data_IF_137844668879
#
_entry.id   IF_137844668879
#
_cell.length_a   1.000
_cell.length_b   1.000
_cell.length_c   1.000
_cell.angle_alpha   90.00
_cell.angle_beta   90.00
_cell.angle_gamma   90.00
#
_symmetry.space_group_name_H-M   'P 1'
#
loop_
_entity.id
_entity.type
_entity.pdbx_description
1 polymer ?
#
# COMPACT_ATOMS: atom_id res chain seq x y z
N UNK A 1 -5.39 -12.16 20.23
CA UNK A 1 -4.69 -11.32 21.52
C UNK A 1 -3.30 -10.80 21.15
N UNK A 2 -2.22 -12.24 21.20
CA UNK A 2 -1.03 -11.71 20.85
C UNK A 2 -0.51 -11.26 19.28
N UNK A 3 -1.37 -11.20 18.40
CA UNK A 3 -0.81 -10.39 16.82
C UNK A 3 -1.20 -8.70 17.30
N UNK A 4 -2.49 -8.52 17.87
CA UNK A 4 -3.19 -7.06 18.07
C UNK A 4 -2.45 -6.29 18.94
N UNK A 5 -1.30 -7.12 20.01
CA UNK A 5 -0.62 -6.53 21.01
C UNK A 5 0.97 -6.11 19.85
N UNK A 6 1.05 -7.06 19.31
CA UNK A 6 1.98 -6.94 18.79
C UNK A 6 2.13 -5.67 17.58
N UNK A 7 0.89 -5.71 16.93
CA UNK A 7 0.60 -4.48 16.03
C UNK A 7 0.26 -2.93 16.54
N UNK A 8 -0.12 -3.07 17.94
CA UNK A 8 -0.18 -1.64 18.58
C UNK A 8 1.37 -1.32 19.07
N UNK A 9 2.13 -2.27 19.76
CA UNK A 9 3.25 -1.97 19.89
C UNK A 9 4.02 -1.31 18.56
N UNK A 10 3.65 -1.54 17.40
CA UNK A 10 5.09 -0.99 16.00
C UNK A 10 4.27 -0.24 15.59
N UNK A 11 3.20 0.49 15.96
CA UNK A 11 2.13 1.79 15.59
C UNK A 11 2.95 2.64 16.69
N UNK A 12 3.05 2.23 18.06
CA UNK A 12 3.67 3.31 18.71
C UNK A 12 5.18 3.93 18.47
N UNK A 13 6.02 2.82 17.96
CA UNK A 13 7.20 2.81 17.60
C UNK A 13 6.90 3.96 16.39
N UNK A 14 6.32 4.16 15.61
CA UNK A 14 6.43 4.83 14.09
C UNK A 14 5.40 6.30 14.68
N UNK A 15 4.86 6.34 15.87
CA UNK A 15 4.22 7.66 16.39
C UNK A 15 5.86 8.22 17.06
N UNK A 16 6.38 7.34 18.09
CA UNK A 16 7.47 7.59 18.91
C UNK A 16 8.69 8.52 17.73
N UNK A 17 8.89 7.72 16.81
CA UNK A 17 9.72 8.24 15.56
C UNK A 17 9.53 9.60 14.86
N UNK A 18 7.71 9.71 14.62
CA UNK A 18 7.56 10.66 13.52
C UNK A 18 7.60 12.23 14.92
N UNK A 19 7.45 11.78 15.94
CA UNK A 19 7.24 13.21 17.35
C UNK A 19 9.14 13.37 17.34
N UNK A 20 10.00 12.67 17.70
CA UNK A 20 11.22 12.85 17.37
C UNK A 20 11.95 13.63 16.37
N UNK A 21 11.87 12.98 15.45
CA UNK A 21 11.80 14.23 13.81
C UNK A 21 10.87 15.43 13.68
N UNK A 22 9.82 15.04 14.43
CA UNK A 22 9.26 16.78 14.33
C UNK A 22 9.90 17.86 15.27
N UNK A 23 10.21 17.38 16.40
CA UNK A 23 11.30 17.85 17.75
C UNK A 23 12.77 18.70 16.84
N UNK A 24 12.92 17.50 16.71
CA UNK A 24 14.37 17.59 15.71
C UNK A 24 14.28 18.47 14.94
N UNK A 25 13.07 18.79 13.52
CA UNK A 25 12.55 19.74 12.51
C UNK A 25 12.50 20.69 13.40
N UNK A 26 11.66 21.32 14.56
CA UNK A 26 11.85 22.29 15.22
C UNK A 26 13.36 22.85 15.30
N UNK A 27 13.95 21.87 16.13
CA UNK A 27 15.29 22.30 16.74
C UNK A 27 15.97 23.53 15.90
N UNK A 28 16.11 22.39 14.77
CA UNK A 28 16.60 22.69 13.76
C UNK A 28 16.58 23.87 13.49
N UNK A 29 14.98 23.97 13.24
CA UNK A 29 14.74 25.69 12.85
C UNK A 29 14.61 27.17 13.76
N UNK A 30 15.53 26.63 14.59
CA UNK A 30 15.15 27.73 15.74
C UNK A 30 17.22 27.83 16.05
N UNK A 31 18.13 26.89 15.64
CA UNK A 31 19.11 27.47 15.06
C UNK A 31 19.55 28.56 14.10
N UNK A 32 20.09 29.68 14.85
CA UNK A 32 20.50 30.40 14.20
C UNK A 32 21.69 30.33 12.86
N UNK A 33 20.98 30.71 11.51
CA UNK A 33 21.85 30.28 10.27
C UNK A 33 23.13 30.86 10.42
N UNK A 34 22.70 31.82 11.21
CA UNK A 34 24.17 33.18 11.44
C UNK A 34 25.61 32.23 12.41
N UNK A 35 24.96 31.17 12.82
CA UNK A 35 26.25 30.51 13.57
C UNK A 35 27.47 29.53 12.74
N UNK A 36 27.05 29.66 11.05
CA UNK A 36 27.72 28.12 10.28
C UNK A 36 28.34 29.39 9.44
N UNK A 37 28.55 30.58 9.63
CA UNK A 37 29.16 31.54 8.53
C UNK A 37 30.45 31.43 8.82
N UNK A 38 31.18 31.15 6.84
CA UNK A 38 32.67 31.64 6.56
C UNK A 38 32.76 33.08 6.50
N UNK A 39 34.04 33.81 6.63
CA UNK A 39 34.47 35.03 6.39
C UNK A 39 35.81 34.67 5.49
N UNK A 40 36.17 35.78 4.54
CA UNK A 40 38.03 35.80 4.20
C UNK A 40 37.72 37.54 4.42
N UNK A 41 38.54 37.59 5.23
CA UNK A 41 39.44 38.95 5.37
C UNK A 41 40.43 39.31 4.63
N UNK A 42 40.06 40.20 3.83
CA UNK A 42 41.50 41.10 3.50
C UNK A 42 41.69 41.94 3.84
N UNK A 43 43.34 42.53 4.16
CA UNK A 43 43.99 43.79 5.08
C UNK A 43 44.54 44.78 3.88
N UNK A 44 44.46 45.65 3.57
CA UNK A 44 44.26 46.22 2.48
C UNK A 44 45.90 46.59 2.24
N UNK A 45 46.64 46.56 3.78
CA UNK A 45 48.13 47.14 3.53
C UNK A 45 49.33 45.65 3.00
N UNK A 46 48.26 44.69 3.05
CA UNK A 46 48.78 43.25 2.78
C UNK A 46 49.14 43.24 0.84
N UNK A 47 48.74 44.13 0.57
CA UNK A 47 48.53 43.98 -0.95
C UNK A 47 49.01 45.08 -1.69
N UNK A 48 49.59 44.93 -2.94
CA UNK A 48 49.85 45.65 -3.87
C UNK A 48 48.44 46.92 -4.66
N UNK A 49 49.15 48.27 -4.31
CA UNK A 49 48.39 48.94 -4.92
C UNK A 49 49.04 50.18 -5.90
N UNK A 50 47.71 50.26 -6.82
CA UNK A 50 47.88 51.83 -7.93
C UNK A 50 47.23 52.46 -7.57
N UNK A 51 47.58 53.64 -8.09
CA UNK A 51 46.82 55.30 -7.88
C UNK A 51 46.47 55.60 -9.11
N UNK A 52 44.93 56.11 -9.92
CA UNK A 52 45.02 56.24 -11.10
C UNK A 52 43.86 57.46 -10.94
N UNK A 53 44.01 57.85 -12.62
CA UNK A 53 43.11 59.21 -12.29
C UNK A 53 42.51 59.31 -13.96
N UNK A 54 41.95 60.63 -14.08
CA UNK A 54 41.45 60.59 -15.38
C UNK A 54 42.40 61.36 -16.07
N UNK A 55 41.89 61.38 -17.24
CA UNK A 55 43.12 62.40 -18.56
C UNK A 55 42.99 63.56 -18.30
N UNK A 56 42.38 64.45 -17.46
CA UNK A 56 42.02 65.80 -16.97
C UNK A 56 42.94 66.16 -15.84
N UNK A 57 42.67 67.66 -14.89
CA UNK A 57 43.32 68.03 -13.88
C UNK A 57 43.40 67.89 -12.76
N UNK A 58 42.71 66.45 -12.68
CA UNK A 58 42.95 66.15 -11.17
C UNK A 58 44.26 65.47 -10.87
N UNK A 59 44.65 65.55 -9.68
CA UNK A 59 45.85 64.84 -9.34
C UNK A 59 45.43 64.33 -7.69
N UNK A 60 46.53 63.04 -7.92
CA UNK A 60 46.48 62.01 -7.16
C UNK A 60 47.44 61.53 -6.70
N UNK A 61 47.46 61.49 -4.86
CA UNK A 61 48.82 61.06 -4.50
C UNK A 61 48.82 60.19 -3.58
N UNK A 62 49.90 59.89 -2.97
CA UNK A 62 49.62 58.71 -1.72
C UNK A 62 50.43 60.03 -0.30
N UNK A 63 49.58 59.97 0.57
CA UNK A 63 49.62 60.40 1.55
C UNK A 63 50.60 59.48 3.07
N UNK A 64 50.01 58.05 2.84
CA UNK A 64 50.64 57.44 3.34
C UNK A 64 50.48 56.05 2.71
N UNK A 65 51.45 55.08 1.94
CA UNK A 65 50.98 54.02 1.29
C UNK A 65 50.86 52.75 2.17
N UNK A 66 51.67 52.98 3.32
CA UNK A 66 51.50 51.50 4.01
C UNK A 66 50.22 51.71 4.89
N UNK A 67 49.47 52.66 5.10
CA UNK A 67 48.00 52.69 5.54
C UNK A 67 46.93 52.84 4.30
N UNK A 68 47.54 52.62 3.25
CA UNK A 68 46.44 52.76 2.44
C UNK A 68 45.82 54.27 2.28
N UNK A 69 46.87 55.09 2.45
CA UNK A 69 46.06 56.45 2.62
C UNK A 69 46.59 57.17 1.43
N UNK A 70 45.33 57.99 0.38
CA UNK A 70 45.88 58.77 -0.77
C UNK A 70 44.67 59.89 -0.66
N UNK A 71 45.24 60.91 -1.42
CA UNK A 71 44.58 62.44 -1.13
C UNK A 71 44.45 62.03 -3.13
N UNK A 72 43.12 62.93 -3.03
CA UNK A 72 42.64 62.81 -4.83
C UNK A 72 42.45 64.63 -4.56
N UNK A 73 42.74 65.74 -5.47
CA UNK A 73 42.19 66.79 -5.88
C UNK A 73 41.33 66.98 -7.36
N UNK A 74 40.39 66.87 -7.19
CA UNK A 74 39.28 67.01 -8.39
C UNK A 74 39.18 68.16 -9.09
N UNK A 75 39.23 67.81 -10.07
CA UNK A 75 39.20 69.58 -10.76
C UNK A 75 37.85 68.87 -11.52
N UNK A 76 37.07 70.06 -11.98
CA UNK A 76 35.81 69.76 -12.58
C UNK A 76 35.51 70.43 -14.03
N UNK A 77 36.89 70.40 -14.71
CA UNK A 77 37.17 70.78 -15.89
C UNK A 77 37.10 69.68 -16.69
N UNK A 78 36.67 68.35 -16.70
CA UNK A 78 36.75 66.94 -17.15
C UNK A 78 35.13 66.44 -17.09
N UNK A 79 34.45 65.89 -18.18
CA UNK A 79 33.49 65.22 -18.12
C UNK A 79 32.50 64.65 -17.06
N UNK A 80 33.81 63.32 -16.67
CA UNK A 80 33.63 62.95 -15.61
C UNK A 80 35.09 62.74 -14.71
N UNK A 81 35.55 63.73 -13.91
CA UNK A 81 36.56 63.38 -13.23
C UNK A 81 36.70 62.55 -12.47
N UNK A 82 37.42 61.82 -12.16
CA UNK A 82 37.75 60.82 -11.17
C UNK A 82 38.99 60.69 -10.67
N UNK A 83 39.55 59.63 -9.40
CA UNK A 83 40.23 59.31 -8.91
C UNK A 83 40.03 57.93 -8.53
N UNK A 84 41.05 56.83 -8.61
CA UNK A 84 40.88 55.80 -7.86
C UNK A 84 41.73 54.97 -7.34
N UNK A 85 41.96 54.23 -6.33
CA UNK A 85 42.83 53.14 -6.17
C UNK A 85 42.65 51.64 -6.14
N UNK A 86 43.25 51.09 -6.83
CA UNK A 86 43.29 49.99 -7.36
C UNK A 86 44.12 48.91 -6.34
N UNK A 87 43.25 47.61 -5.94
CA UNK A 87 44.74 46.78 -5.43
C UNK A 87 44.40 45.91 -5.93
N UNK A 88 45.57 44.92 -6.00
CA UNK A 88 45.49 43.92 -6.97
C UNK A 88 45.73 42.63 -5.76
N UNK A 89 44.61 41.94 -6.10
CA UNK A 89 43.89 40.82 -5.19
C UNK A 89 44.28 39.85 -5.99
N UNK A 90 45.53 39.46 -6.41
CA UNK A 90 45.60 38.16 -7.01
C UNK A 90 47.04 37.35 -6.23
N UNK A 91 47.22 35.84 -5.97
CA UNK A 91 47.97 34.87 -5.67
C UNK A 91 49.14 34.89 -6.08
N UNK A 92 50.40 33.83 -5.47
CA UNK A 92 51.58 33.90 -6.08
C UNK A 92 51.61 33.31 -8.24
N UNK A 93 50.25 33.20 -8.31
CA UNK A 93 49.99 32.29 -9.50
C UNK A 93 49.46 33.08 -10.16
N UNK A 94 49.36 34.09 -10.19
CA UNK A 94 48.56 35.15 -11.00
C UNK A 94 47.25 35.03 -10.44
N UNK A 95 46.18 34.42 -9.93
CA UNK A 95 44.81 33.82 -9.77
C UNK A 95 44.71 34.92 -8.72
N UNK A 96 43.19 35.49 -9.32
CA UNK A 96 42.14 36.19 -8.55
C UNK A 96 40.89 35.22 -7.19
N UNK A 97 40.21 35.59 -6.77
CA UNK A 97 39.91 35.27 -5.47
C UNK A 97 38.20 34.69 -6.07
N UNK A 98 38.23 33.76 -5.64
CA UNK A 98 36.74 33.29 -5.72
C UNK A 98 35.68 33.59 -4.73
N UNK A 99 34.99 34.65 -4.86
CA UNK A 99 33.63 35.24 -4.06
C UNK A 99 32.13 35.03 -4.28
N UNK A 100 32.12 33.87 -4.78
CA UNK A 100 31.15 33.41 -5.54
C UNK A 100 29.69 33.15 -4.51
N UNK A 101 30.40 32.16 -3.50
CA UNK A 101 30.42 31.89 -2.53
C UNK A 101 30.14 33.08 -0.93
N UNK A 102 29.78 33.95 -1.39
CA UNK A 102 30.02 34.84 -0.70
C UNK A 102 28.41 36.10 -0.43
N UNK A 103 27.70 36.15 0.40
CA UNK A 103 26.58 36.71 0.86
C UNK A 103 26.67 38.19 0.68
N UNK A 104 27.39 38.83 1.68
CA UNK A 104 27.55 40.16 1.93
C UNK A 104 29.12 40.62 2.03
N UNK A 105 29.51 41.73 2.11
CA UNK A 105 31.22 42.42 2.00
C UNK A 105 30.63 43.79 2.69
N UNK A 106 31.58 43.27 3.53
CA UNK A 106 31.94 44.71 4.88
C UNK A 106 33.30 45.41 4.38
N UNK A 107 33.25 46.61 4.42
CA UNK A 107 34.23 47.74 4.07
C UNK A 107 34.19 48.62 5.51
N UNK A 108 35.56 48.73 5.51
CA UNK A 108 36.13 49.92 6.57
C UNK A 108 36.64 50.86 5.46
N UNK A 109 36.38 51.74 5.60
CA UNK A 109 37.08 53.11 4.99
C UNK A 109 36.81 54.48 5.41
N UNK A 110 37.78 55.16 5.81
CA UNK A 110 37.42 56.36 6.31
C UNK A 110 37.89 57.37 4.65
N UNK A 111 36.92 57.83 4.97
CA UNK A 111 36.99 59.28 4.16
C UNK A 111 37.10 60.73 4.79
N UNK A 112 37.47 61.31 3.91
CA UNK A 112 37.30 63.11 4.31
C UNK A 112 37.16 63.64 2.99
N UNK A 113 35.63 65.05 2.77
CA UNK A 113 36.35 65.55 1.84
C UNK A 113 34.37 65.79 1.24
N UNK A 114 33.80 66.03 0.27
CA UNK A 114 32.53 66.40 0.41
C UNK A 114 31.87 65.65 -0.81
N UNK A 115 32.27 64.37 -0.99
CA UNK A 115 31.92 63.39 -1.79
C UNK A 115 30.13 63.10 -1.37
N UNK A 116 29.07 62.92 -1.91
CA UNK A 116 28.11 61.96 -1.24
C UNK A 116 28.01 60.75 -1.30
N UNK A 117 28.98 59.72 -2.23
CA UNK A 117 29.14 58.80 -2.60
C UNK A 117 30.53 58.26 -2.91
N UNK A 118 30.95 56.94 -2.70
CA UNK A 118 32.31 56.59 -3.23
C UNK A 118 31.99 54.89 -4.37
N UNK A 119 32.45 54.93 -5.10
CA UNK A 119 32.66 53.60 -5.78
C UNK A 119 33.10 52.75 -5.24
N UNK A 120 33.00 51.56 -5.46
CA UNK A 120 33.58 50.21 -4.54
C UNK A 120 33.60 49.28 -6.03
N UNK A 121 34.58 49.13 -6.80
CA UNK A 121 34.57 47.82 -7.71
C UNK A 121 35.54 46.49 -7.98
N UNK A 122 34.85 45.54 -7.70
CA UNK A 122 35.15 43.89 -7.97
C UNK A 122 35.35 44.08 -9.17
N UNK A 123 36.99 43.76 -9.77
CA UNK A 123 36.86 43.40 -11.26
C UNK A 123 37.34 42.27 -11.14
N UNK A 124 36.60 41.32 -11.94
CA UNK A 124 36.87 39.77 -12.21
C UNK A 124 37.50 39.40 -13.82
N UNK A 125 38.15 38.59 -14.00
CA UNK A 125 38.56 38.16 -15.18
C UNK A 125 37.60 36.78 -15.62
N UNK A 126 37.03 36.84 -16.93
CA UNK A 126 36.57 35.64 -17.70
C UNK A 126 36.70 35.80 -19.19
N UNK A 127 37.35 34.32 -19.34
CA UNK A 127 37.93 33.88 -20.95
C UNK A 127 36.93 34.45 -22.04
N UNK A 128 35.98 34.85 -21.99
CA UNK A 128 34.83 35.14 -22.99
C UNK A 128 35.02 36.57 -23.16
N UNK A 129 35.63 37.46 -22.22
CA UNK A 129 36.23 38.75 -22.71
C UNK A 129 37.04 39.61 -22.09
N UNK A 130 38.13 38.83 -21.04
CA UNK A 130 39.52 38.94 -20.94
C UNK A 130 40.43 39.37 -21.88
N UNK A 131 41.28 39.71 -22.05
CA UNK A 131 42.04 40.22 -22.63
C UNK A 131 43.64 40.56 -22.28
N UNK A 132 44.32 39.48 -22.37
CA UNK A 132 45.57 39.64 -21.33
C UNK A 132 46.74 41.24 -22.17
N UNK A 133 46.86 41.66 -21.37
CA UNK A 133 47.83 43.11 -20.84
C UNK A 133 46.52 43.95 -21.64
N UNK A 134 45.25 43.73 -21.51
CA UNK A 134 44.29 45.27 -21.54
C UNK A 134 43.65 44.79 -20.09
N UNK A 135 44.32 45.69 -19.05
CA UNK A 135 43.71 45.77 -17.98
C UNK A 135 41.95 46.22 -17.92
N UNK A 136 41.57 47.13 -18.97
CA UNK A 136 40.34 47.44 -19.33
C UNK A 136 39.18 46.59 -19.62
N UNK A 137 39.71 45.07 -20.34
CA UNK A 137 38.81 44.07 -20.47
C UNK A 137 38.53 43.30 -18.80
N UNK A 138 39.14 44.04 -18.31
CA UNK A 138 38.12 43.09 -16.73
C UNK A 138 36.71 43.39 -16.51
N UNK A 139 36.06 42.29 -16.29
CA UNK A 139 34.42 43.70 -15.48
C UNK A 139 34.27 44.05 -14.25
N UNK A 140 33.77 45.33 -14.61
CA UNK A 140 33.47 46.37 -13.59
C UNK A 140 32.53 45.94 -12.79
N UNK A 141 32.06 45.07 -11.87
CA UNK A 141 31.02 44.98 -11.01
C UNK A 141 31.32 45.79 -9.37
N UNK A 142 30.29 47.26 -9.92
CA UNK A 142 30.28 48.48 -9.54
C UNK A 142 29.29 48.30 -7.81
N UNK A 143 29.11 48.47 -6.73
CA UNK A 143 28.38 49.83 -5.66
C UNK A 143 28.72 50.66 -5.88
N UNK A 144 28.14 51.96 -5.69
CA UNK A 144 27.84 53.20 -4.98
C UNK A 144 27.09 53.48 -3.90
N UNK A 145 28.45 53.60 -2.72
CA UNK A 145 28.32 53.65 -1.11
C UNK A 145 28.02 55.16 -0.33
N UNK A 146 27.22 54.94 -0.07
CA UNK A 146 27.17 56.58 0.42
C UNK A 146 28.25 56.82 1.34
N UNK A 147 28.60 57.78 1.86
CA UNK A 147 29.65 58.66 2.25
C UNK A 147 29.26 58.54 3.96
N UNK A 148 28.00 58.66 4.60
CA UNK A 148 27.28 58.84 5.33
C UNK A 148 27.07 57.25 6.18
N UNK A 149 27.18 55.97 5.78
CA UNK A 149 27.31 55.31 6.30
C UNK A 149 28.27 54.33 6.31
N UNK A 150 29.48 55.12 6.30
CA UNK A 150 31.33 54.71 6.38
C UNK A 150 31.67 54.21 7.45
N UNK A 151 30.71 54.50 8.42
CA UNK A 151 31.14 54.46 9.87
C UNK A 151 30.80 53.02 10.69
N UNK A 152 32.30 52.63 11.19
CA UNK A 152 31.82 51.30 11.75
C UNK A 152 31.83 50.21 11.02
N UNK A 153 32.42 50.42 9.90
CA UNK A 153 32.08 48.84 8.58
C UNK A 153 30.99 49.64 7.63
N UNK A 154 31.11 49.23 6.31
CA UNK A 154 29.65 49.64 5.36
C UNK A 154 29.26 47.61 5.29
N UNK A 155 28.39 47.27 5.80
CA UNK A 155 27.77 45.70 4.99
C UNK A 155 27.15 46.02 3.83
N UNK A 156 27.60 45.47 2.33
CA UNK A 156 26.94 45.39 1.37
C UNK A 156 26.62 44.26 0.86
N UNK A 157 25.54 43.80 0.93
CA UNK A 157 25.07 42.87 -0.02
C UNK A 157 25.55 42.59 -1.48
N UNK A 158 25.82 41.18 -1.69
CA UNK A 158 27.12 40.97 -2.85
C UNK A 158 25.53 40.99 -3.80
N UNK A 159 24.11 41.07 -3.92
CA UNK A 159 23.31 41.34 -5.00
C UNK A 159 22.78 42.70 -5.33
N UNK A 160 23.74 43.45 -4.59
CA UNK A 160 22.80 44.76 -4.57
C UNK A 160 24.60 45.45 -5.54
N UNK A 161 25.56 44.48 -6.07
CA UNK A 161 26.31 44.67 -6.93
C UNK A 161 25.67 44.42 -8.31
N UNK A 162 26.11 45.98 -9.18
CA UNK A 162 25.56 45.86 -10.42
C UNK A 162 26.87 45.71 -11.51
N UNK A 163 27.01 45.19 -12.92
CA UNK A 163 27.46 45.62 -13.90
C UNK A 163 27.85 47.29 -14.34
N UNK A 164 28.76 47.69 -14.34
CA UNK A 164 28.98 49.73 -14.92
C UNK A 164 28.54 49.62 -16.36
N UNK A 165 27.34 50.14 -16.21
CA UNK A 165 26.76 50.40 -17.77
C UNK A 165 27.64 50.81 -19.25
N UNK A 166 28.85 51.78 -18.76
CA UNK A 166 29.67 51.84 -19.21
C UNK A 166 30.64 51.18 -20.07
N UNK A 167 30.94 50.14 -19.17
CA UNK A 167 31.85 48.74 -19.59
C UNK A 167 31.15 47.69 -20.82
N UNK A 168 29.85 47.48 -20.16
CA UNK A 168 28.79 46.62 -20.73
C UNK A 168 29.06 46.99 -22.69
N UNK A 169 28.53 48.57 -22.29
CA UNK A 169 28.52 49.31 -23.65
C UNK A 169 29.73 49.51 -24.45
N UNK A 170 30.70 49.79 -23.88
CA UNK A 170 32.11 49.54 -24.59
C UNK A 170 32.95 48.87 -24.91
N UNK A 171 32.60 46.92 -24.11
CA UNK A 171 32.95 46.05 -24.76
C UNK A 171 32.03 45.01 -25.36
N UNK A 172 30.50 45.34 -25.94
CA UNK A 172 29.29 45.09 -26.98
C UNK A 172 29.18 43.64 -25.72
N UNK A 173 29.31 43.68 -24.26
CA UNK A 173 28.94 42.24 -23.95
C UNK A 173 27.76 41.80 -24.19
N UNK A 174 27.78 40.57 -24.25
CA UNK A 174 25.93 39.63 -24.92
C UNK A 174 25.61 39.59 -23.40
N UNK A 175 23.67 39.68 -23.57
CA UNK A 175 23.60 39.64 -22.29
C UNK A 175 23.08 38.71 -21.10
N UNK A 176 23.54 37.58 -21.70
CA UNK A 176 23.99 36.05 -20.84
C UNK A 176 25.15 36.64 -19.87
N UNK A 177 26.45 37.88 -20.19
CA UNK A 177 27.19 38.01 -19.67
C UNK A 177 27.23 39.30 -19.07
N UNK A 178 26.02 39.71 -18.90
CA UNK A 178 25.86 41.08 -18.08
C UNK A 178 25.51 41.32 -17.05
N UNK A 179 25.42 39.73 -16.08
CA UNK A 179 25.18 39.85 -14.78
C UNK A 179 26.62 39.90 -13.84
N UNK A 180 26.35 40.27 -12.69
CA UNK A 180 27.80 40.41 -12.08
C UNK A 180 28.36 38.88 -11.72
N UNK A 181 29.64 38.94 -11.86
CA UNK A 181 30.48 37.51 -11.77
C UNK A 181 31.11 37.58 -10.60
N UNK A 182 31.28 37.09 -9.51
CA UNK A 182 32.76 37.22 -8.50
C UNK A 182 33.85 35.56 -8.82
N UNK A 183 33.91 35.17 -9.38
CA UNK A 183 34.72 33.77 -9.78
C UNK A 183 35.80 35.10 -10.70
N UNK A 184 37.44 34.66 -10.14
CA UNK A 184 38.68 34.97 -10.42
C UNK A 184 38.78 36.64 -10.15
N UNK A 185 38.55 36.86 -9.13
CA UNK A 185 37.97 38.56 -8.87
C UNK A 185 39.78 39.01 -8.69
N UNK A 186 39.94 39.95 -10.10
CA UNK A 186 41.84 40.19 -9.55
C UNK A 186 42.13 41.73 -9.08
N UNK A 187 40.91 42.69 -8.75
CA UNK A 187 41.22 43.80 -8.68
C UNK A 187 39.92 44.04 -7.71
N UNK A 188 39.95 44.61 -6.34
CA UNK A 188 39.24 45.95 -5.47
C UNK A 188 39.78 47.55 -5.95
N UNK A 189 39.10 47.79 -6.46
CA UNK A 189 38.91 49.75 -6.78
C UNK A 189 38.10 50.06 -5.77
N UNK A 190 38.64 51.29 -5.38
CA UNK A 190 37.91 52.30 -4.61
C UNK A 190 37.74 53.64 -5.90
N UNK A 191 37.28 54.43 -6.09
CA UNK A 191 37.22 55.49 -6.80
C UNK A 191 36.12 56.51 -6.37
N UNK A 192 36.32 57.71 -6.67
CA UNK A 192 35.30 58.73 -6.40
C UNK A 192 34.33 58.82 -7.05
N UNK A 193 32.83 59.50 -6.23
CA UNK A 193 31.69 58.93 -6.44
C UNK A 193 31.02 59.81 -7.75
N UNK A 194 30.23 59.61 -8.26
CA UNK A 194 29.59 59.72 -9.62
C UNK A 194 29.36 61.24 -9.86
N UNK A 195 29.33 61.91 -8.41
CA UNK A 195 28.34 62.93 -8.35
C UNK A 195 29.96 63.82 -7.13
N UNK A 196 30.85 63.48 -7.02
CA UNK A 196 32.05 64.20 -6.36
C UNK A 196 32.39 65.48 -7.17
N UNK A 197 32.36 65.98 -6.20
CA UNK A 197 32.43 67.60 -6.19
C UNK A 197 33.88 68.22 -6.44
N UNK A 198 34.43 69.62 -6.78
CA UNK A 198 35.77 69.44 -6.93
C UNK A 198 35.86 69.58 -5.80
N UNK A 199 37.61 69.72 -5.18
CA UNK A 199 37.99 69.79 -4.00
C UNK A 199 38.82 68.11 -3.65
N UNK A 200 39.36 68.74 -2.35
CA UNK A 200 39.77 67.97 -2.18
C UNK A 200 39.10 66.02 -1.11
N UNK A 201 39.91 65.24 -1.77
CA UNK A 201 39.13 64.16 -1.00
C UNK A 201 40.09 62.86 -0.09
N UNK A 202 40.00 62.62 0.70
CA UNK A 202 41.59 62.07 1.00
C UNK A 202 40.20 60.51 1.60
N UNK A 203 41.04 59.37 1.37
CA UNK A 203 40.50 58.24 1.91
C UNK A 203 41.16 56.96 1.46
N UNK A 204 40.80 56.22 2.30
CA UNK A 204 41.90 55.29 3.45
C UNK A 204 41.01 54.05 3.21
N UNK A 205 41.50 53.50 2.88
CA UNK A 205 41.02 51.48 2.84
C UNK A 205 41.78 50.96 4.17
N UNK A 206 40.69 50.52 5.00
CA UNK A 206 41.76 49.81 6.15
C UNK A 206 41.63 48.19 5.73
N UNK A 207 40.25 47.39 5.57
CA UNK A 207 40.12 46.25 5.27
C UNK A 207 38.27 45.90 4.73
N UNK A 208 38.69 44.38 4.53
CA UNK A 208 37.56 44.42 3.51
C UNK A 208 37.25 43.08 3.70
N UNK A 209 35.95 42.67 4.30
CA UNK A 209 36.23 41.01 5.16
C UNK A 209 34.52 40.38 4.11
N UNK A 210 34.47 39.11 3.98
CA UNK A 210 33.23 38.71 2.92
C UNK A 210 32.75 37.74 3.98
N UNK A 211 31.37 37.82 3.82
CA UNK A 211 30.61 36.67 4.99
C UNK A 211 29.90 35.92 3.93
N UNK A 212 29.78 33.96 3.98
CA UNK A 212 28.94 33.77 2.88
C UNK A 212 28.80 32.95 4.37
N UNK A 213 27.67 32.07 3.89
CA UNK A 213 27.03 30.58 4.77
C UNK A 213 26.93 29.52 4.45
N UNK A 214 27.62 28.68 4.89
CA UNK A 214 27.79 26.60 5.06
C UNK A 214 26.30 26.60 4.53
N UNK A 215 25.34 26.84 4.93
CA UNK A 215 24.15 26.69 5.01
C UNK A 215 23.06 27.63 5.36
N UNK A 216 22.80 27.87 3.57
CA UNK A 216 21.25 29.13 3.86
C UNK A 216 20.21 28.49 4.58
N UNK A 217 19.49 29.53 5.06
CA UNK A 217 17.82 28.79 5.92
C UNK A 217 16.94 28.17 4.77
N UNK A 218 17.46 28.88 3.18
CA UNK A 218 16.40 27.98 2.27
C UNK A 218 16.68 26.71 2.07
N UNK A 219 18.13 26.28 1.95
CA UNK A 219 18.74 25.40 1.89
C UNK A 219 18.56 24.14 3.02
N UNK A 220 18.48 24.93 4.12
CA UNK A 220 18.13 23.99 5.05
C UNK A 220 16.38 23.63 5.28
N UNK A 221 15.95 24.78 4.92
CA UNK A 221 14.31 23.95 4.14
C UNK A 221 13.86 23.13 3.51
N UNK A 222 14.89 23.50 2.68
CA UNK A 222 14.77 22.44 1.54
C UNK A 222 15.72 20.78 1.65
N UNK A 223 16.17 20.60 2.86
CA UNK A 223 17.21 19.36 3.42
C UNK A 223 15.95 18.86 4.10
N UNK A 224 14.80 19.77 4.80
CA UNK A 224 14.05 19.02 5.99
C UNK A 224 13.03 18.31 5.64
N UNK A 225 12.10 19.47 3.98
CA UNK A 225 11.67 19.00 3.84
C UNK A 225 11.90 17.32 2.52
N UNK A 226 13.01 17.00 1.98
CA UNK A 226 13.15 16.18 1.50
C UNK A 226 13.36 15.05 2.64
N UNK A 227 13.82 15.20 3.72
CA UNK A 227 13.79 14.39 4.68
C UNK A 227 12.56 13.61 5.03
N UNK A 228 11.43 14.48 4.97
CA UNK A 228 10.20 14.47 5.44
C UNK A 228 9.07 13.30 4.39
N UNK A 229 9.67 13.86 3.30
CA UNK A 229 9.40 13.02 1.67
C UNK A 229 9.69 11.71 2.24
N UNK A 230 10.68 11.58 2.40
CA UNK A 230 11.48 10.68 2.08
C UNK A 230 11.12 9.63 3.31
N UNK A 231 10.72 10.05 4.74
CA UNK A 231 10.26 9.38 5.43
C UNK A 231 8.73 8.78 5.33
N UNK A 232 7.80 9.66 5.00
CA UNK A 232 6.78 9.44 4.33
C UNK A 232 6.41 8.29 3.13
N UNK A 233 7.47 8.15 2.65
CA UNK A 233 7.91 7.47 1.57
C UNK A 233 8.26 5.86 2.02
N UNK A 234 9.04 6.06 3.13
CA UNK A 234 9.27 4.77 3.71
C UNK A 234 7.99 3.79 4.31
N UNK A 235 7.49 4.70 5.37
CA UNK A 235 6.14 4.56 5.90
C UNK A 235 5.38 3.97 4.71
N UNK A 236 5.21 4.61 3.66
CA UNK A 236 4.31 3.86 2.43
C UNK A 236 4.37 2.73 1.68
N UNK A 237 6.02 2.47 1.89
CA UNK A 237 6.32 1.30 1.62
C UNK A 237 5.75 0.38 2.37
N UNK A 238 6.23 0.32 3.52
CA UNK A 238 6.44 -0.72 5.31
C UNK A 238 4.52 -0.90 5.06
N UNK A 239 3.86 0.11 5.16
CA UNK A 239 2.36 -0.37 4.98
C UNK A 239 2.10 -1.23 3.90
N UNK A 240 2.32 -0.95 2.70
CA UNK A 240 2.14 -1.48 1.58
C UNK A 240 2.67 -3.07 1.81
N UNK A 241 3.99 -2.98 2.28
CA UNK A 241 3.99 -4.81 2.15
C UNK A 241 3.54 -5.48 3.60
N UNK A 242 3.72 -5.06 5.00
CA UNK A 242 2.94 -5.19 5.87
C UNK A 242 1.26 -5.44 5.42
N UNK A 243 0.56 -4.70 4.14
CA UNK A 243 -1.03 -5.47 4.13
C UNK A 243 -0.74 -6.28 3.42
N UNK A 244 0.11 -6.21 1.77
CA UNK A 244 0.30 -7.66 1.30
C UNK A 244 0.67 -8.89 2.04
N UNK A 245 1.15 -8.92 3.32
CA UNK A 245 1.52 -9.98 4.00
C UNK A 245 0.22 -10.91 4.45
N UNK A 246 -0.41 -9.65 5.07
CA UNK A 246 -1.77 -9.97 5.92
C UNK A 246 -2.75 -10.58 4.57
N UNK A 247 -3.05 -9.68 3.57
CA UNK A 247 -3.88 -10.04 2.48
C UNK A 247 -3.65 -11.57 1.88
N UNK A 248 -2.09 -11.71 1.60
CA UNK A 248 -1.74 -13.61 1.82
C UNK A 248 -2.21 -14.61 2.71
N UNK A 249 -1.75 -13.70 4.14
CA UNK A 249 -2.44 -14.71 5.47
C UNK A 249 -3.90 -15.33 5.47
N UNK A 250 -4.46 -13.93 5.27
CA UNK A 250 -6.06 -14.08 5.01
C UNK A 250 -5.88 -14.94 4.07
N UNK A 251 -5.89 -14.35 2.81
CA UNK A 251 -6.39 -16.00 1.53
C UNK A 251 -5.91 -17.25 2.13
N UNK A 252 -4.84 -17.51 2.79
CA UNK A 252 -4.69 -18.95 2.84
C UNK A 252 -5.85 -19.62 4.59
N UNK A 253 -5.95 -18.95 5.05
CA UNK A 253 -6.79 -18.70 6.09
C UNK A 253 -7.75 -19.12 5.90
N UNK A 254 -8.51 -18.46 4.66
CA UNK A 254 -9.41 -18.75 3.73
C UNK A 254 -9.79 -20.29 3.06
N UNK A 255 -8.48 -20.54 2.64
CA UNK A 255 -8.86 -21.63 1.63
C UNK A 255 -8.93 -22.65 2.58
N UNK A 256 -8.28 -22.98 3.73
CA UNK A 256 -7.89 -23.76 5.00
C UNK A 256 -9.91 -24.18 5.59
N UNK A 257 -10.18 -22.89 5.73
CA UNK A 257 -11.87 -22.86 5.91
C UNK A 257 -12.58 -23.52 5.11
N UNK A 258 -12.70 -22.99 3.92
CA UNK A 258 -13.13 -24.02 2.70
C UNK A 258 -12.88 -25.36 2.62
N UNK A 259 -11.17 -25.73 2.76
CA UNK A 259 -11.46 -27.07 2.93
C UNK A 259 -11.44 -28.03 4.13
N UNK A 260 -11.47 -27.48 5.23
CA UNK A 260 -12.78 -28.00 6.21
C UNK A 260 -13.97 -28.20 6.28
N UNK A 261 -14.61 -27.22 5.59
CA UNK A 261 -15.73 -27.10 5.63
C UNK A 261 -16.28 -28.22 4.38
N UNK A 262 -15.73 -28.24 3.37
CA UNK A 262 -15.94 -29.59 2.47
C UNK A 262 -15.60 -30.90 2.68
N UNK A 263 -14.97 -30.69 3.98
CA UNK A 263 -14.60 -32.20 4.12
C UNK A 263 -15.66 -32.69 5.50
N UNK A 264 -15.72 -31.67 5.96
CA UNK A 264 -16.94 -32.30 7.25
C UNK A 264 -18.48 -32.27 6.21
N UNK A 265 -18.71 -31.57 5.26
CA UNK A 265 -20.20 -31.71 4.09
C UNK A 265 -19.67 -33.03 4.06
N UNK A 266 -18.98 -33.74 3.38
CA UNK A 266 -18.46 -34.88 2.99
C UNK A 266 -18.65 -36.07 3.74
N UNK A 267 -18.37 -35.74 5.28
CA UNK A 267 -18.22 -36.65 6.39
C UNK A 267 -20.12 -36.40 6.51
N UNK A 268 -20.38 -35.27 6.95
CA UNK A 268 -21.98 -35.58 7.00
C UNK A 268 -22.42 -36.12 6.06
N UNK A 269 -22.48 -36.11 5.35
CA UNK A 269 -23.15 -37.20 4.04
C UNK A 269 -22.75 -37.92 3.90
N UNK A 270 -21.92 -39.13 4.24
CA UNK A 270 -21.59 -40.40 4.38
C UNK A 270 -22.26 -40.63 5.93
N UNK A 271 -22.24 -39.69 7.24
CA UNK A 271 -22.87 -40.00 8.41
C UNK A 271 -24.25 -40.28 8.07
N UNK A 272 -25.11 -39.19 7.05
CA UNK A 272 -26.73 -39.44 6.67
C UNK A 272 -26.77 -40.88 5.59
N UNK A 273 -26.38 -41.42 4.83
CA UNK A 273 -26.13 -42.17 4.14
C UNK A 273 -26.27 -43.77 4.86
N UNK A 274 -25.03 -43.90 5.63
CA UNK A 274 -25.04 -44.92 6.88
C UNK A 274 -26.40 -44.83 7.85
N UNK A 275 -26.85 -43.92 8.29
CA UNK A 275 -27.52 -43.61 9.25
C UNK A 275 -29.07 -44.19 8.76
N UNK A 276 -29.01 -43.95 7.13
CA UNK A 276 -30.58 -44.33 5.82
C UNK A 276 -30.78 -45.74 6.08
N UNK A 277 -29.53 -46.28 6.03
CA UNK A 277 -29.21 -47.65 5.46
C UNK A 277 -29.80 -48.98 6.30
N UNK A 278 -30.39 -49.84 6.95
CA UNK A 278 -30.07 -51.22 7.25
C UNK A 278 -28.92 -51.92 7.00
N UNK A 279 -27.72 -52.22 8.63
CA UNK A 279 -26.34 -52.52 8.15
C UNK A 279 -26.41 -54.01 8.04
N UNK A 280 -27.48 -54.90 7.91
CA UNK A 280 -27.91 -56.88 7.60
C UNK A 280 -28.11 -56.68 6.21
N UNK A 281 -29.46 -55.78 5.75
CA UNK A 281 -30.02 -55.74 4.52
C UNK A 281 -29.32 -55.14 3.03
N UNK A 282 -28.91 -53.98 3.60
CA UNK A 282 -28.37 -52.76 2.79
C UNK A 282 -29.42 -52.27 2.05
N UNK A 283 -30.85 -52.26 2.54
CA UNK A 283 -31.73 -51.39 1.83
C UNK A 283 -32.11 -50.44 2.72
N UNK A 284 -32.76 -49.29 2.05
CA UNK A 284 -33.25 -47.97 3.28
C UNK A 284 -33.89 -49.25 4.61
N UNK A 285 -33.47 -48.01 5.83
CA UNK A 285 -34.18 -48.26 7.02
C UNK A 285 -35.60 -47.43 7.18
N UNK A 286 -36.19 -47.48 8.17
CA UNK A 286 -36.59 -46.51 8.49
C UNK A 286 -36.84 -45.05 8.55
N UNK A 287 -35.48 -44.33 8.56
CA UNK A 287 -35.35 -42.79 8.12
C UNK A 287 -35.30 -43.25 6.86
N UNK A 288 -34.53 -44.10 6.00
CA UNK A 288 -33.75 -43.97 4.82
C UNK A 288 -35.11 -43.76 3.73
N UNK A 289 -35.97 -44.67 4.16
CA UNK A 289 -37.32 -44.21 3.50
C UNK A 289 -38.22 -43.60 3.84
N UNK A 290 -38.16 -42.54 4.29
CA UNK A 290 -39.01 -41.26 5.16
C UNK A 290 -39.09 -40.49 3.98
N UNK A 291 -37.85 -39.95 3.41
CA UNK A 291 -38.09 -38.90 2.08
C UNK A 291 -39.11 -39.35 0.76
N UNK A 292 -39.48 -40.58 0.69
CA UNK A 292 -39.84 -41.56 -0.53
C UNK A 292 -41.36 -40.93 -0.19
N UNK A 293 -41.88 -41.44 1.09
CA UNK A 293 -43.37 -41.58 1.74
C UNK A 293 -43.69 -39.94 1.86
N UNK A 294 -42.85 -38.81 2.09
CA UNK A 294 -43.25 -37.28 1.99
C UNK A 294 -43.90 -36.88 0.30
N UNK A 295 -42.67 -37.61 -0.24
CA UNK A 295 -42.58 -37.34 -1.53
C UNK A 295 -43.99 -37.74 -2.05
N UNK A 296 -43.94 -39.12 -2.03
CA UNK A 296 -45.48 -39.62 -2.73
C UNK A 296 -46.57 -39.22 -2.12
N UNK A 297 -46.78 -38.88 -0.64
CA UNK A 297 -47.78 -38.12 -0.21
C UNK A 297 -47.85 -36.39 -0.93
N UNK A 298 -46.70 -35.98 -1.37
CA UNK A 298 -47.06 -34.47 -1.92
C UNK A 298 -47.14 -34.65 -3.33
N UNK A 299 -46.85 -35.75 -3.64
CA UNK A 299 -46.93 -35.80 -5.37
C UNK A 299 -48.69 -36.36 -5.54
N UNK A 300 -49.07 -36.88 -4.49
CA UNK A 300 -50.44 -36.91 -4.48
C UNK A 300 -51.76 -36.16 -4.45
N UNK A 301 -51.07 -35.10 -3.32
CA UNK A 301 -51.86 -33.54 -2.95
C UNK A 301 -51.86 -32.98 -3.81
N UNK A 302 -50.66 -32.58 -4.53
CA UNK A 302 -50.98 -32.04 -5.45
C UNK A 302 -50.81 -31.62 -7.08
N UNK A 303 -51.00 -33.40 -7.61
CA UNK A 303 -51.06 -34.02 -9.12
C UNK A 303 -52.01 -35.43 -9.09
N UNK A 304 -52.76 -35.45 -7.76
CA UNK A 304 -53.87 -36.74 -7.67
C UNK A 304 -53.02 -37.77 -8.14
N UNK A 305 -51.81 -37.90 -8.26
CA UNK A 305 -50.67 -39.35 -8.74
C UNK A 305 -51.45 -40.51 -7.75
N UNK A 306 -51.34 -41.58 -8.49
CA UNK A 306 -51.96 -42.72 -7.40
C UNK A 306 -50.61 -42.89 -6.50
N UNK A 307 -51.04 -43.21 -5.31
CA UNK A 307 -49.28 -43.99 -4.45
C UNK A 307 -49.96 -45.11 -3.75
N UNK A 308 -49.18 -46.14 -3.83
CA UNK A 308 -49.47 -47.44 -3.37
C UNK A 308 -48.57 -47.66 -2.34
N UNK A 309 -48.54 -48.48 -0.92
CA UNK A 309 -47.75 -49.01 -0.06
C UNK A 309 -48.15 -50.46 0.27
N UNK A 310 -46.78 -51.58 -0.02
CA UNK A 310 -47.34 -52.48 0.79
C UNK A 310 -46.30 -52.71 1.94
N UNK A 311 -46.91 -53.50 2.68
CA UNK A 311 -46.41 -54.15 4.29
C UNK A 311 -45.96 -55.47 3.98
N UNK A 312 -44.83 -55.69 3.88
CA UNK A 312 -44.37 -57.22 4.05
C UNK A 312 -43.68 -57.95 5.10
N UNK A 313 -44.13 -59.20 5.66
CA UNK A 313 -43.65 -59.78 6.82
C UNK A 313 -43.54 -61.51 6.78
N UNK A 314 -42.18 -61.78 6.78
CA UNK A 314 -41.74 -63.03 6.74
C UNK A 314 -42.73 -63.98 8.04
N UNK A 315 -42.92 -64.67 6.75
CA UNK A 315 -43.92 -65.96 7.68
C UNK A 315 -43.24 -66.61 8.36
N UNK A 316 -43.73 -66.79 9.97
CA UNK A 316 -43.10 -67.76 10.85
C UNK A 316 -41.69 -67.35 11.25
N UNK A 317 -40.71 -66.11 10.80
CA UNK A 317 -39.76 -65.68 10.99
C UNK A 317 -38.89 -66.03 12.76
N UNK A 318 -40.07 -65.84 13.79
CA UNK A 318 -39.73 -66.05 15.16
C UNK A 318 -39.35 -67.21 15.15
N UNK A 319 -40.17 -67.78 14.70
CA UNK A 319 -40.24 -70.04 14.73
C UNK A 319 -38.79 -70.28 14.09
N UNK A 320 -38.31 -69.81 12.98
CA UNK A 320 -36.83 -69.87 12.69
C UNK A 320 -36.09 -69.72 13.36
N UNK A 321 -35.58 -68.78 13.24
CA UNK A 321 -34.45 -68.47 14.46
C UNK A 321 -34.21 -69.21 15.70
N UNK A 322 -35.44 -69.54 16.63
CA UNK A 322 -35.68 -70.46 17.50
C UNK A 322 -35.49 -71.82 17.15
N UNK A 323 -35.59 -72.30 15.64
CA UNK A 323 -35.15 -73.61 15.21
C UNK A 323 -33.79 -73.88 14.82
N UNK A 324 -33.60 -72.93 13.87
CA UNK A 324 -32.18 -72.92 13.42
C UNK A 324 -31.32 -71.83 13.57
N UNK A 325 -31.45 -70.83 14.71
CA UNK A 325 -30.43 -69.72 15.70
C UNK A 325 -30.60 -68.27 14.31
N UNK A 326 -30.29 -67.87 15.13
CA UNK A 326 -30.13 -66.19 14.35
C UNK A 326 -29.34 -65.78 13.28
N UNK A 327 -28.43 -66.64 13.02
CA UNK A 327 -27.70 -66.72 11.87
C UNK A 327 -28.01 -66.54 10.62
N UNK A 328 -29.16 -67.89 10.76
CA UNK A 328 -29.97 -68.47 9.94
C UNK A 328 -31.03 -67.41 9.08
N UNK A 329 -31.80 -67.04 10.47
CA UNK A 329 -32.23 -65.46 10.18
C UNK A 329 -31.60 -64.40 9.25
N UNK A 330 -30.48 -63.99 10.31
CA UNK A 330 -30.11 -63.07 8.85
C UNK A 330 -30.08 -63.55 7.69
N UNK A 331 -29.37 -64.42 6.99
CA UNK A 331 -29.16 -64.92 6.14
C UNK A 331 -30.58 -64.89 5.36
N UNK A 332 -31.92 -64.93 6.01
CA UNK A 332 -32.98 -65.23 5.18
C UNK A 332 -33.53 -64.06 4.93
N UNK A 333 -33.40 -62.92 5.89
CA UNK A 333 -33.59 -61.68 6.22
C UNK A 333 -32.20 -60.86 4.31
N UNK A 334 -31.33 -61.28 4.45
CA UNK A 334 -30.38 -61.08 3.39
C UNK A 334 -30.98 -61.59 1.86
N UNK A 335 -31.14 -62.67 1.98
CA UNK A 335 -31.88 -63.34 0.48
C UNK A 335 -33.10 -62.68 0.35
N UNK A 336 -34.36 -62.67 1.03
CA UNK A 336 -35.24 -61.90 1.10
C UNK A 336 -35.15 -60.56 0.93
N UNK A 337 -34.06 -59.49 0.90
CA UNK A 337 -33.64 -58.08 0.66
C UNK A 337 -33.72 -58.24 -0.84
N UNK A 338 -32.61 -59.11 -1.07
CA UNK A 338 -31.80 -59.37 -2.49
C UNK A 338 -33.19 -59.67 -3.18
N UNK A 339 -34.06 -60.97 -3.00
CA UNK A 339 -34.89 -60.98 -3.88
C UNK A 339 -36.03 -59.76 -4.29
N UNK A 340 -36.27 -59.15 -2.96
CA UNK A 340 -37.20 -58.38 -3.19
C UNK A 340 -36.86 -56.76 -3.89
N UNK A 341 -35.35 -56.55 -4.02
CA UNK A 341 -34.77 -55.69 -4.47
C UNK A 341 -34.31 -55.32 -6.04
N UNK A 342 -34.20 -57.31 -5.94
CA UNK A 342 -33.94 -57.16 -7.74
C UNK A 342 -35.74 -57.45 -8.72
N UNK A 343 -36.44 -57.66 -7.61
CA UNK A 343 -37.38 -57.49 -8.88
C UNK A 343 -38.69 -56.20 -8.41
N UNK A 344 -37.86 -55.29 -7.82
CA UNK A 344 -39.12 -53.98 -7.87
C UNK A 344 -38.27 -53.05 -9.03
N UNK A 345 -39.28 -52.37 -9.47
CA UNK A 345 -38.99 -50.81 -10.35
C UNK A 345 -38.00 -50.37 -9.55
N UNK A 346 -37.23 -49.83 -10.74
CA UNK A 346 -35.98 -48.33 -10.35
C UNK A 346 -36.77 -47.03 -9.64
N UNK A 347 -38.23 -46.99 -9.72
CA UNK A 347 -39.08 -46.24 -9.23
C UNK A 347 -39.65 -46.23 -7.99
N UNK A 348 -39.73 -47.67 -7.66
CA UNK A 348 -39.67 -48.13 -6.34
C UNK A 348 -38.74 -48.04 -4.95
N UNK A 349 -39.56 -47.69 -4.30
CA UNK A 349 -38.41 -47.61 -2.90
C UNK A 349 -38.62 -49.03 -1.78
N UNK A 350 -37.75 -49.25 -1.41
CA UNK A 350 -37.78 -51.25 -0.36
C UNK A 350 -36.77 -50.28 0.61
N UNK A 351 -37.25 -51.23 1.69
CA UNK A 351 -36.71 -50.65 2.95
C UNK A 351 -36.93 -51.83 4.07
N UNK A 352 -35.92 -52.08 4.86
CA UNK A 352 -36.42 -53.32 6.10
C UNK A 352 -37.15 -52.20 7.31
N UNK A 353 -38.31 -52.29 7.45
CA UNK A 353 -38.61 -51.14 8.52
C UNK A 353 -38.94 -52.02 9.49
N UNK A 354 -38.23 -53.16 10.44
CA UNK A 354 -37.67 -53.61 12.02
C UNK A 354 -37.99 -54.90 11.81
N UNK A 355 -36.81 -55.82 12.52
CA UNK A 355 -37.11 -57.25 12.80
C UNK A 355 -37.48 -57.93 10.77
N UNK A 356 -38.33 -58.48 11.22
CA UNK A 356 -38.55 -58.73 9.63
C UNK A 356 -39.52 -58.25 8.69
N UNK A 357 -39.57 -57.68 8.73
CA UNK A 357 -40.86 -56.65 8.44
C UNK A 357 -39.71 -55.43 7.20
N UNK A 358 -40.42 -55.51 6.02
CA UNK A 358 -40.03 -54.84 4.85
C UNK A 358 -41.34 -53.70 4.42
N UNK A 359 -41.00 -52.27 3.74
CA UNK A 359 -41.93 -51.76 2.91
C UNK A 359 -41.52 -51.46 1.92
N UNK A 360 -42.48 -51.63 0.36
CA UNK A 360 -42.09 -51.40 -0.46
C UNK A 360 -43.62 -49.86 -0.85
N UNK A 361 -42.75 -48.91 -1.58
CA UNK A 361 -43.27 -47.77 -1.60
C UNK A 361 -43.39 -47.37 -2.92
N UNK A 362 -44.43 -47.82 -3.74
CA UNK A 362 -44.95 -47.79 -5.22
C UNK A 362 -45.55 -45.87 -5.31
N UNK A 363 -44.81 -45.40 -5.91
CA UNK A 363 -45.08 -43.69 -6.63
C UNK A 363 -45.42 -44.19 -8.27
N UNK A 364 -46.53 -43.77 -8.33
CA UNK A 364 -47.30 -43.86 -9.52
C UNK A 364 -48.33 -44.73 -10.19
N UNK A 365 -47.84 -45.92 -8.78
CA UNK A 365 -49.14 -46.92 -8.97
C UNK A 365 -50.16 -47.16 -8.23
N UNK A 366 -51.46 -47.36 -8.77
CA UNK A 366 -52.35 -47.52 -8.01
C UNK A 366 -52.80 -49.20 -7.04
N UNK A 367 -53.81 -49.30 -6.89
CA UNK A 367 -54.19 -50.17 -5.94
C UNK A 367 -53.80 -51.51 -6.34
N UNK A 368 -54.79 -51.86 -7.61
CA UNK A 368 -54.86 -53.27 -8.66
C UNK A 368 -53.44 -53.22 -9.02
N UNK A 369 -52.42 -52.31 -9.41
CA UNK A 369 -51.15 -52.74 -10.00
C UNK A 369 -50.15 -52.71 -8.62
N UNK A 370 -50.42 -52.06 -7.78
CA UNK A 370 -49.71 -52.35 -6.43
C UNK A 370 -49.86 -54.23 -6.13
N UNK A 371 -50.88 -54.58 -6.14
CA UNK A 371 -52.06 -55.86 -5.50
C UNK A 371 -50.71 -56.92 -6.53
N UNK A 372 -50.62 -56.48 -8.23
CA UNK A 372 -49.87 -57.57 -8.91
C UNK A 372 -48.35 -57.40 -8.13
N UNK A 373 -48.13 -56.54 -8.05
CA UNK A 373 -46.32 -56.09 -7.83
C UNK A 373 -46.24 -57.42 -6.70
N UNK A 374 -47.49 -56.99 -5.53
CA UNK A 374 -46.83 -57.45 -4.25
C UNK A 374 -47.13 -59.43 -4.26
N UNK A 375 -48.15 -59.62 -5.20
CA UNK A 375 -48.41 -61.11 -5.82
C UNK A 375 -47.32 -61.35 -6.80
N UNK A 376 -46.24 -60.80 -7.48
CA UNK A 376 -45.52 -61.39 -8.22
C UNK A 376 -44.09 -61.36 -7.14
N UNK A 377 -44.41 -60.73 -5.99
CA UNK A 377 -42.92 -60.52 -5.36
C UNK A 377 -43.38 -62.10 -4.35
N UNK A 378 -44.12 -62.21 -3.67
CA UNK A 378 -44.39 -62.84 -3.03
C UNK A 378 -44.66 -64.41 -4.04
N UNK A 379 -44.31 -64.63 -4.93
CA UNK A 379 -43.98 -65.92 -5.65
C UNK A 379 -42.67 -65.98 -5.74
N UNK A 380 -41.69 -64.85 -5.88
CA UNK A 380 -40.40 -64.92 -5.80
C UNK A 380 -39.87 -65.12 -4.57
N UNK A 381 -40.75 -65.07 -3.60
CA UNK A 381 -40.39 -65.48 -1.94
C UNK A 381 -40.34 -66.72 -1.57
N UNK A 382 -41.42 -67.42 -2.70
CA UNK A 382 -42.01 -68.30 -1.97
C UNK A 382 -41.22 -69.60 -3.07
N UNK A 383 -40.92 -69.35 -3.91
CA UNK A 383 -39.93 -69.90 -4.64
C UNK A 383 -38.18 -69.77 -4.48
N UNK A 384 -38.14 -68.97 -3.53
CA UNK A 384 -36.41 -68.59 -3.02
C UNK A 384 -36.13 -69.38 -2.36
N UNK A 385 -34.54 -69.92 -2.95
CA UNK A 385 -33.75 -71.07 -2.50
C UNK A 385 -32.78 -70.59 -1.68
N UNK A 386 -32.73 -71.17 -0.89
CA UNK A 386 -32.40 -70.69 0.94
C UNK A 386 -31.65 -71.87 1.14
N UNK A 387 -31.57 -72.87 1.16
CA UNK A 387 -31.30 -74.18 1.53
C UNK A 387 -32.06 -75.66 1.05
N UNK A 388 -31.37 -76.82 0.40
CA UNK A 388 -32.84 -77.77 0.44
C UNK A 388 -33.72 -78.22 0.93
N UNK A 389 -33.86 -77.95 2.30
CA UNK A 389 -34.83 -78.10 2.86
C UNK A 389 -36.00 -76.61 3.53
N UNK A 390 -35.99 -75.66 3.15
CA UNK A 390 -36.49 -74.82 3.97
C UNK A 390 -37.40 -73.92 2.58
N UNK A 391 -38.76 -73.95 2.92
CA UNK A 391 -39.22 -73.22 2.02
C UNK A 391 -39.85 -71.78 2.69
N UNK A 392 -39.26 -71.06 2.58
CA UNK A 392 -40.35 -69.50 3.15
C UNK A 392 -41.05 -68.56 2.72
N UNK A 393 -41.98 -68.32 3.22
CA UNK A 393 -43.31 -67.07 2.97
C UNK A 393 -42.95 -66.02 3.25
N UNK A 394 -44.33 -65.15 2.61
CA UNK A 394 -44.31 -63.86 3.44
C UNK A 394 -46.12 -63.30 3.44
N UNK A 395 -46.31 -62.77 4.39
CA UNK A 395 -47.47 -62.23 3.89
C UNK A 395 -47.45 -60.56 3.28
N UNK A 396 -48.42 -60.21 2.68
CA UNK A 396 -48.36 -59.01 2.34
C UNK A 396 -49.37 -58.16 2.35
N UNK A 397 -49.29 -56.95 3.06
CA UNK A 397 -50.82 -56.09 2.65
C UNK A 397 -50.41 -54.76 2.52
N UNK A 398 -51.23 -54.58 1.05
CA UNK A 398 -50.89 -53.26 0.00
C UNK A 398 -52.09 -52.50 0.91
N UNK A 399 -51.87 -51.29 0.37
CA UNK A 399 -52.59 -49.94 0.79
C UNK A 399 -52.50 -49.42 -0.64
N UNK A 400 -53.74 -48.49 -0.77
CA UNK A 400 -53.27 -46.67 -1.92
C UNK A 400 -54.11 -45.94 -0.83
N UNK A 401 -53.64 -44.63 -1.44
CA UNK A 401 -53.58 -43.47 -0.84
C UNK A 401 -54.76 -42.95 -1.14
N UNK A 402 -56.04 -42.94 -0.58
CA UNK A 402 -57.07 -42.25 -0.32
C UNK A 402 -56.92 -40.82 0.11
N UNK A 403 -56.87 -40.69 0.91
CA UNK A 403 -56.66 -39.20 1.49
C UNK A 403 -55.33 -38.78 1.90
N UNK A 404 -55.05 -37.35 1.94
CA UNK A 404 -53.90 -36.73 2.55
C UNK A 404 -52.98 -37.45 3.78
N UNK A 405 -53.01 -38.58 4.32
CA UNK A 405 -52.76 -39.14 5.63
C UNK A 405 -51.76 -40.17 5.70
N UNK A 406 -50.71 -40.23 5.95
CA UNK A 406 -49.87 -41.37 6.26
C UNK A 406 -49.79 -42.33 6.59
N UNK A 407 -50.60 -42.10 8.16
CA UNK A 407 -50.95 -42.93 9.26
C UNK A 407 -52.20 -43.62 8.87
N UNK A 408 -52.99 -43.35 8.21
CA UNK A 408 -54.30 -44.02 7.48
C UNK A 408 -53.62 -44.75 6.40
N UNK A 409 -52.97 -44.73 5.72
CA UNK A 409 -52.67 -45.69 4.52
C UNK A 409 -51.44 -46.63 5.32
N UNK A 410 -50.94 -46.47 6.63
CA UNK A 410 -49.74 -47.60 7.23
C UNK A 410 -51.13 -48.14 7.53
N UNK A 411 -52.23 -47.86 8.48
CA UNK A 411 -52.89 -48.37 8.69
C UNK A 411 -53.83 -49.38 8.29
N UNK A 412 -54.24 -48.85 7.11
CA UNK A 412 -54.95 -49.28 6.31
C UNK A 412 -54.12 -50.74 5.46
N UNK A 413 -52.46 -51.11 5.37
CA UNK A 413 -52.05 -52.08 5.21
C UNK A 413 -51.48 -52.55 5.90
N UNK A 414 -51.40 -52.57 7.32
CA UNK A 414 -51.24 -53.27 8.86
C UNK A 414 -52.11 -54.03 8.97
N UNK A 415 -53.45 -53.55 8.32
CA UNK A 415 -54.86 -54.55 8.67
C UNK A 415 -54.93 -55.78 7.67
N UNK A 416 -54.65 -54.91 6.31
CA UNK A 416 -54.62 -55.50 5.27
C UNK A 416 -53.35 -57.08 5.66
N UNK A 417 -52.36 -56.81 5.92
CA UNK A 417 -51.29 -57.49 6.27
C UNK A 417 -51.74 -58.66 7.37
N UNK A 418 -52.37 -57.85 8.59
CA UNK A 418 -53.00 -58.93 9.69
C UNK A 418 -54.00 -59.74 9.00
N UNK A 419 -54.85 -59.38 8.24
CA UNK A 419 -55.70 -60.35 7.62
C UNK A 419 -55.31 -61.87 6.43
N UNK A 420 -54.12 -61.36 5.99
CA UNK A 420 -53.31 -62.19 5.22
C UNK A 420 -52.72 -63.15 6.30
N UNK A 421 -52.41 -63.27 7.53
CA UNK A 421 -51.69 -63.71 8.47
C UNK A 421 -53.20 -64.45 9.05
N UNK A 422 -54.12 -63.86 9.10
CA UNK A 422 -55.51 -65.04 9.41
C UNK A 422 -55.82 -65.99 9.03
N UNK A 423 -56.02 -65.06 7.49
CA UNK A 423 -56.44 -66.32 6.59
C UNK A 423 -55.48 -67.27 5.91
N UNK A 424 -54.30 -67.26 7.04
CA UNK A 424 -53.81 -68.48 6.72
C UNK A 424 -51.90 -68.61 5.55
N UNK A 425 -51.94 -67.09 6.00
CA UNK A 425 -50.23 -66.75 5.64
C UNK A 425 -49.87 -66.76 3.86
N UNK A 426 -49.02 -66.56 3.60
CA UNK A 426 -48.60 -66.71 2.36
C UNK A 426 -49.20 -65.94 1.37
N UNK A 427 -49.94 -65.01 1.62
CA UNK A 427 -51.11 -63.95 0.51
C UNK A 427 -50.71 -62.76 0.18
N UNK A 428 -51.58 -62.10 -0.79
CA UNK A 428 -51.34 -60.45 -0.51
C UNK A 428 -53.17 -60.54 -0.04
N UNK A 429 -53.09 -59.19 0.84
CA UNK A 429 -54.55 -58.99 0.79
C UNK A 429 -54.40 -57.34 0.54
N UNK A 430 -55.46 -56.54 0.16
CA UNK A 430 -55.63 -55.33 -0.45
C UNK A 430 -56.68 -54.65 0.52
N UNK A 431 -56.80 -53.25 1.28
CA UNK A 431 -57.01 -52.82 1.87
C UNK A 431 -57.54 -51.46 1.39
N UNK A 432 -58.35 -50.44 1.43
CA UNK A 432 -58.59 -49.43 0.56
C UNK A 432 -58.98 -48.47 2.14
#
# INVERSE_FOLDING_TARGET
MSEEHNVRSKMTSVELVLGVLAVLSVILLLIPTDLIKFHKTLIASDYDAHLYKDNGLSEIRWLDQEKQLWECVLNDQHITPFCSMQLDIIDEHGKGINLSDYDSMTIWLNYTGEAEHLRVYLRNRNPQYFVLGDITSTKYNVVEVPVSQLKDGLVIDMNNINVADWWLSSHKIPLQLSRPEFEDVVYLEIQTGSQSREGVHQIQLEKVEWQGAWLTQAALYKIIILVWIMFIFAILIYRIVALNIQLKNNQRYQKELISINDFLNLKNKKFEDLAKTDPLTGLHNRLGIRDALYEGLNNWKNQRQPFSFVLIDIDHFKRLNDTYGHDMGDKVLQLTALQLGKNIRRTDFLARWGGEEFILVCPNTTLDEAEVVAEFLRDKIEHMDIDSDHAITASFGVSSMSEPDLKKLFKSADDALYQAKEQGRNRVVTSI
#
